data_IF_469154613717
#
_entry.id   IF_469154613717
#
_cell.length_a   1.000
_cell.length_b   1.000
_cell.length_c   1.000
_cell.angle_alpha   90.00
_cell.angle_beta   90.00
_cell.angle_gamma   90.00
#
_symmetry.space_group_name_H-M   'P 1'
#
loop_
_entity.id
_entity.type
_entity.pdbx_description
1 polymer ?
#
# COMPACT_ATOMS: atom_id res chain seq x y z
N UNK A 1 -11.64 23.63 3.06
CA UNK A 1 -10.84 22.25 3.05
C UNK A 1 -10.59 22.64 1.98
N UNK A 2 -8.82 22.48 2.14
CA UNK A 2 -7.86 22.78 1.03
C UNK A 2 -8.17 21.65 0.00
N UNK A 3 -8.08 21.64 -1.41
CA UNK A 3 -7.94 20.91 -2.47
C UNK A 3 -6.37 21.35 -3.24
N UNK A 4 -5.96 19.69 -3.27
CA UNK A 4 -4.20 20.40 -4.16
C UNK A 4 -4.70 20.37 -5.68
N UNK A 5 -4.17 21.52 -6.10
CA UNK A 5 -3.98 21.66 -7.95
C UNK A 5 -4.06 20.50 -8.49
N UNK A 6 -4.57 20.16 -9.80
CA UNK A 6 -4.31 19.10 -10.87
C UNK A 6 -2.96 19.30 -11.42
N UNK A 7 -2.34 20.25 -11.00
CA UNK A 7 -0.71 20.15 -11.65
C UNK A 7 -0.05 19.47 -10.59
N UNK A 8 -0.01 19.35 -9.40
CA UNK A 8 0.70 18.86 -8.65
C UNK A 8 -0.09 17.67 -8.28
N UNK A 9 -1.21 17.06 -8.32
CA UNK A 9 -1.39 15.89 -8.76
C UNK A 9 -0.76 14.80 -9.91
N UNK A 10 -1.13 15.46 -10.84
CA UNK A 10 -0.01 14.90 -11.86
C UNK A 10 1.43 14.74 -11.84
N UNK A 11 1.97 15.98 -11.53
CA UNK A 11 3.24 16.26 -10.67
C UNK A 11 3.52 14.48 -9.56
N UNK A 12 2.71 14.04 -8.30
CA UNK A 12 2.72 12.96 -8.02
C UNK A 12 2.52 11.88 -8.63
N UNK A 13 1.89 11.82 -9.91
CA UNK A 13 1.25 10.53 -10.30
C UNK A 13 2.87 10.55 -11.00
N UNK A 14 3.37 11.45 -11.51
CA UNK A 14 4.47 10.96 -12.31
C UNK A 14 5.75 10.35 -11.21
N UNK A 15 6.21 11.29 -10.13
CA UNK A 15 7.12 10.84 -8.97
C UNK A 15 6.56 9.30 -8.73
N UNK A 16 5.37 9.15 -8.79
CA UNK A 16 4.73 7.36 -7.96
C UNK A 16 5.01 6.21 -9.64
N UNK A 17 5.29 7.04 -10.52
CA UNK A 17 5.07 6.05 -12.03
C UNK A 17 7.17 5.73 -12.08
N UNK A 18 7.79 6.48 -11.93
CA UNK A 18 9.05 6.91 -11.44
C UNK A 18 9.88 5.71 -11.10
N UNK A 19 9.02 5.99 -9.53
CA UNK A 19 9.86 5.29 -8.18
C UNK A 19 9.29 3.75 -8.32
N UNK A 20 8.76 3.00 -9.05
CA UNK A 20 8.40 1.30 -9.36
C UNK A 20 8.94 0.79 -9.13
N UNK A 21 9.19 -0.10 -8.11
CA UNK A 21 10.21 -1.18 -8.01
C UNK A 21 10.00 -2.37 -8.96
N UNK A 22 8.05 -2.07 -9.28
CA UNK A 22 7.77 -3.84 -9.82
C UNK A 22 7.39 -3.08 -11.00
N UNK A 23 7.08 -3.70 -12.42
CA UNK A 23 6.70 -3.89 -13.71
C UNK A 23 5.15 -4.16 -13.60
N UNK A 24 4.54 -5.28 -12.97
CA UNK A 24 3.18 -5.26 -12.58
C UNK A 24 3.04 -5.47 -11.23
N UNK A 25 1.84 -4.95 -10.84
CA UNK A 25 0.97 -4.97 -9.50
C UNK A 25 -0.81 -5.51 -9.96
N UNK A 26 -1.16 -6.02 -9.44
CA UNK A 26 -2.62 -6.60 -9.21
C UNK A 26 -3.18 -5.18 -8.39
N UNK A 27 -2.36 -4.89 -7.40
CA UNK A 27 -3.42 -3.64 -6.31
C UNK A 27 -3.29 -2.55 -7.27
N UNK A 28 -2.20 -1.63 -7.74
CA UNK A 28 -2.14 -0.61 -8.46
C UNK A 28 -2.48 -0.87 -9.91
N UNK A 29 -2.98 -1.33 -10.63
CA UNK A 29 -2.78 -1.95 -11.61
C UNK A 29 -1.50 -1.29 -13.03
N UNK A 30 -0.56 -1.59 -12.29
CA UNK A 30 0.70 -0.90 -12.78
C UNK A 30 0.40 0.39 -12.97
N UNK A 31 -0.28 1.39 -12.44
CA UNK A 31 -0.28 2.61 -11.99
C UNK A 31 0.88 3.53 -11.30
N UNK A 32 1.19 2.59 -10.02
CA UNK A 32 2.12 2.72 -8.98
C UNK A 32 1.16 3.67 -8.03
N UNK A 33 0.10 3.99 -7.69
CA UNK A 33 -0.83 4.29 -6.80
C UNK A 33 -2.09 3.68 -6.54
N UNK A 34 -2.95 3.75 -5.58
CA UNK A 34 -4.08 3.18 -5.66
C UNK A 34 -5.43 4.16 -6.07
N UNK A 35 -5.16 5.41 -5.33
CA UNK A 35 -6.41 6.54 -5.62
C UNK A 35 -5.74 7.78 -5.57
N UNK A 36 -6.91 8.75 -5.45
CA UNK A 36 -6.86 10.02 -4.62
C UNK A 36 -7.92 10.27 -3.57
N UNK A 37 -7.51 11.23 -2.71
CA UNK A 37 -8.38 11.57 -1.51
C UNK A 37 -9.23 12.74 -2.03
N UNK A 38 -10.50 12.97 -1.00
CA UNK A 38 -10.94 13.87 -1.50
C UNK A 38 -10.59 15.42 -1.35
N UNK A 39 -9.09 15.27 -0.92
CA UNK A 39 -8.41 16.45 -1.26
C UNK A 39 -7.42 16.60 -2.06
N UNK A 40 -7.45 15.82 -2.97
CA UNK A 40 -6.77 15.49 -4.52
C UNK A 40 -5.26 14.71 -3.73
N UNK A 41 -5.18 14.29 -2.96
CA UNK A 41 -3.92 13.49 -2.35
C UNK A 41 -3.52 12.07 -2.80
N UNK A 42 -2.64 12.35 -3.66
CA UNK A 42 -2.32 10.50 -3.81
C UNK A 42 -1.57 9.77 -3.28
N UNK A 43 -2.46 8.50 -3.36
CA UNK A 43 -2.34 7.49 -2.37
C UNK A 43 -1.29 6.33 -2.90
N UNK A 44 0.10 6.26 -2.64
CA UNK A 44 1.14 5.64 -3.14
C UNK A 44 0.29 4.09 -2.92
N UNK A 45 0.95 3.09 -4.31
CA UNK A 45 1.33 1.38 -4.02
C UNK A 45 1.91 1.20 -2.89
N UNK A 46 2.07 0.63 -1.50
CA UNK A 46 2.82 0.07 -0.51
C UNK A 46 3.50 -1.57 -1.44
N UNK A 47 3.17 -1.84 -2.23
CA UNK A 47 3.64 -3.46 -2.42
C UNK A 47 4.46 -2.70 -3.66
N UNK A 48 4.40 -1.76 -4.34
CA UNK A 48 5.28 -1.69 -5.79
C UNK A 48 6.23 -0.87 -6.28
N UNK A 49 5.99 0.26 -4.90
CA UNK A 49 6.72 1.59 -4.85
C UNK A 49 7.40 1.99 -3.92
N UNK A 50 8.49 2.30 -4.42
CA UNK A 50 9.66 2.86 -3.12
C UNK A 50 9.12 3.80 -2.07
N UNK A 51 8.62 3.66 -1.06
CA UNK A 51 8.00 4.96 -0.76
C UNK A 51 8.77 5.92 -0.19
N UNK A 52 10.16 5.67 0.73
CA UNK A 52 11.05 6.52 0.80
C UNK A 52 11.38 7.59 0.13
N UNK A 53 12.01 6.51 -1.48
CA UNK A 53 12.51 7.79 -2.88
C UNK A 53 11.35 8.17 -3.25
N UNK A 54 10.22 8.00 -3.20
CA UNK A 54 9.10 8.70 -4.04
C UNK A 54 8.82 10.16 -2.70
N UNK A 55 8.87 9.76 -1.59
CA UNK A 55 8.46 11.17 -0.68
C UNK A 55 9.63 11.73 -0.63
N UNK A 56 10.95 12.01 -0.91
CA UNK A 56 12.37 12.44 -1.21
C UNK A 56 11.70 13.35 -2.01
N UNK A 57 11.82 12.85 -3.06
CA UNK A 57 11.59 13.52 -4.61
C UNK A 57 10.12 14.31 -4.96
N UNK A 58 9.04 13.72 -3.51
CA UNK A 58 8.14 14.81 -3.70
C UNK A 58 8.36 15.52 -2.38
N UNK A 59 9.17 15.74 -1.82
CA UNK A 59 9.66 17.08 -0.59
C UNK A 59 10.41 18.30 -1.49
N UNK A 60 11.22 17.23 -2.61
CA UNK A 60 11.96 18.27 -3.08
C UNK A 60 11.01 19.20 -3.93
N UNK A 61 10.19 18.82 -4.88
CA UNK A 61 8.82 19.01 -5.52
C UNK A 61 8.24 20.35 -4.36
N UNK A 62 7.90 20.36 -3.70
CA UNK A 62 7.06 21.00 -2.63
C UNK A 62 8.18 21.86 -2.59
N UNK A 63 9.29 21.60 -1.82
CA UNK A 63 9.75 22.88 -1.63
C UNK A 63 10.82 23.88 -2.55
N UNK A 64 10.55 23.41 -4.01
CA UNK A 64 10.23 24.53 -4.97
C UNK A 64 9.06 24.82 -5.84
N UNK A 65 8.36 25.06 -5.02
CA UNK A 65 7.25 25.45 -5.04
C UNK A 65 6.24 26.20 -3.98
N UNK A 66 6.87 27.57 -3.84
CA UNK A 66 6.36 28.36 -2.69
C UNK A 66 4.81 28.45 -2.31
N UNK A 67 4.35 28.23 -3.78
CA UNK A 67 2.39 28.37 -3.19
C UNK A 67 1.67 26.75 -2.61
N UNK A 68 2.66 25.56 -2.45
CA UNK A 68 2.34 25.09 -1.58
C UNK A 68 3.13 24.65 -0.39
N UNK A 69 4.34 25.59 0.12
CA UNK A 69 4.75 25.35 0.99
C UNK A 69 3.71 26.65 2.33
N UNK A 70 3.10 27.42 1.79
CA UNK A 70 2.08 28.39 2.31
C UNK A 70 1.24 27.67 2.93
N UNK A 71 0.74 26.86 2.12
CA UNK A 71 -0.90 25.79 2.59
C UNK A 71 0.16 24.33 3.14
N UNK A 72 1.08 23.86 3.04
CA UNK A 72 1.77 22.77 4.18
C UNK A 72 2.32 23.40 5.27
N UNK A 73 3.13 24.42 5.43
CA UNK A 73 3.54 25.34 6.47
C UNK A 73 3.17 24.29 7.86
N UNK A 74 1.39 25.38 8.07
CA UNK A 74 0.71 24.85 9.31
C UNK A 74 0.85 23.20 9.76
N UNK A 75 0.48 22.64 8.46
CA UNK A 75 0.86 20.95 8.69
C UNK A 75 2.29 20.49 8.87
N UNK A 76 3.57 20.91 8.47
CA UNK A 76 4.88 20.91 8.88
C UNK A 76 5.38 21.61 9.90
N UNK A 77 4.79 22.72 10.61
CA UNK A 77 5.27 23.33 12.18
C UNK A 77 4.44 22.73 12.93
N UNK A 78 3.68 21.93 13.01
CA UNK A 78 2.61 20.96 14.24
C UNK A 78 3.79 19.63 14.38
N UNK A 79 4.66 19.29 13.77
CA UNK A 79 4.74 17.64 14.53
C UNK A 79 6.45 18.00 14.45
N UNK A 80 7.06 18.70 15.25
CA UNK A 80 7.68 18.09 16.18
C UNK A 80 7.87 17.72 17.33
N UNK A 81 7.00 16.35 17.27
CA UNK A 81 6.83 15.39 18.63
C UNK A 81 7.58 14.20 18.06
N UNK A 82 8.52 14.50 19.11
CA UNK A 82 9.56 13.89 19.76
C UNK A 82 9.89 12.23 19.48
N UNK A 83 11.16 11.67 18.75
CA UNK A 83 11.54 10.56 18.89
C UNK A 83 11.24 9.67 20.64
N UNK A 84 10.19 8.99 20.61
CA UNK A 84 10.20 7.92 22.00
C UNK A 84 9.10 7.30 21.62
N UNK A 85 9.06 5.98 21.23
CA UNK A 85 7.92 4.86 21.92
C UNK A 85 7.23 4.81 21.47
N UNK A 86 6.48 4.04 20.78
CA UNK A 86 5.35 2.75 20.79
C UNK A 86 6.11 1.53 19.89
N UNK A 87 7.11 0.82 20.68
CA UNK A 87 7.64 -0.28 21.05
C UNK A 87 6.36 -1.05 19.66
N UNK A 88 7.36 -1.60 18.92
CA UNK A 88 6.72 -2.73 17.58
C UNK A 88 6.80 -3.87 18.58
N UNK A 89 5.61 -4.09 19.81
CA UNK A 89 5.21 -5.18 19.93
C UNK A 89 4.82 -6.40 18.71
N UNK A 90 6.11 -6.91 18.20
CA UNK A 90 6.15 -8.22 17.29
C UNK A 90 4.95 -9.07 17.70
N UNK A 91 3.87 -8.94 16.93
CA UNK A 91 2.68 -10.05 17.58
C UNK A 91 3.65 -11.37 17.97
N UNK A 92 3.73 -12.21 19.20
CA UNK A 92 4.30 -13.26 18.83
C UNK A 92 3.79 -14.61 17.94
N UNK A 93 4.90 -14.86 17.28
CA UNK A 93 4.37 -15.96 16.60
C UNK A 93 3.57 -16.85 17.34
N UNK A 94 2.04 -16.99 16.70
CA UNK A 94 1.26 -17.84 16.58
C UNK A 94 2.12 -19.37 16.19
N UNK A 95 2.28 -20.04 17.06
CA UNK A 95 2.70 -21.36 16.69
C UNK A 95 1.67 -22.23 16.41
N UNK A 96 1.48 -21.73 14.67
CA UNK A 96 0.43 -22.86 14.38
C UNK A 96 1.41 -24.31 13.96
N UNK A 97 1.04 -24.99 14.89
CA UNK A 97 1.51 -26.36 15.40
C UNK A 97 0.64 -27.01 14.19
N UNK A 98 1.37 -27.50 13.22
CA UNK A 98 0.16 -28.05 12.12
C UNK A 98 0.52 -29.56 12.22
N UNK A 99 -0.77 -29.60 13.05
CA UNK A 99 -0.90 -31.36 14.11
C UNK A 99 -1.69 -31.58 12.63
N UNK A 100 -1.51 -31.94 11.47
CA UNK A 100 -2.56 -32.71 10.73
C UNK A 100 -1.55 -33.64 9.59
N UNK A 101 -0.78 -34.34 10.34
CA UNK A 101 0.29 -35.69 9.71
C UNK A 101 -0.53 -36.39 8.81
N UNK A 102 -1.83 -35.96 8.37
CA UNK A 102 -2.50 -36.97 7.85
C UNK A 102 -3.57 -36.25 6.40
N UNK A 103 -2.79 -36.10 5.52
CA UNK A 103 -3.59 -36.04 3.79
C UNK A 103 -2.71 -36.51 3.27
N UNK A 104 -2.18 -37.87 3.36
CA UNK A 104 -1.71 -38.24 2.08
C UNK A 104 -2.73 -38.19 0.83
N UNK A 105 -2.64 -37.47 -0.07
CA UNK A 105 -3.53 -37.15 -1.32
C UNK A 105 -3.54 -37.97 -2.10
N UNK A 106 -4.12 -39.43 -1.96
CA UNK A 106 -3.87 -40.11 -3.01
C UNK A 106 -4.66 -40.21 -3.97
N UNK A 107 -3.96 -39.13 -5.09
CA UNK A 107 -4.79 -39.06 -6.56
C UNK A 107 -4.24 -40.40 -7.03
N UNK A 108 -5.33 -41.04 -7.56
CA UNK A 108 -4.72 -42.08 -8.42
C UNK A 108 -6.05 -41.38 -9.88
N UNK A 109 -5.32 -41.24 -11.04
CA UNK A 109 -5.83 -40.90 -12.25
C UNK A 109 -7.14 -42.04 -12.58
N UNK A 110 -8.39 -41.14 -12.65
CA UNK A 110 -9.26 -42.07 -12.95
C UNK A 110 -10.43 -41.94 -11.59
N UNK A 111 -10.09 -42.06 -10.57
CA UNK A 111 -11.17 -41.86 -9.44
C UNK A 111 -12.02 -40.92 -9.23
N UNK A 112 -13.51 -40.85 -9.84
CA UNK A 112 -14.42 -40.11 -9.63
C UNK A 112 -14.61 -39.36 -8.09
N UNK A 113 -14.66 -38.24 -7.78
CA UNK A 113 -14.40 -38.25 -6.25
C UNK A 113 -16.30 -37.57 -6.02
N UNK A 114 -16.55 -38.55 -4.85
CA UNK A 114 -18.21 -38.52 -4.41
C UNK A 114 -18.65 -37.28 -4.09
N UNK A 115 -19.47 -36.44 -5.14
CA UNK A 115 -19.82 -35.07 -4.45
C UNK A 115 -21.04 -35.14 -3.75
N UNK A 116 -21.19 -33.99 -2.58
CA UNK A 116 -21.65 -33.81 -1.37
C UNK A 116 -22.85 -33.70 -1.94
N UNK A 117 -23.57 -34.98 -2.02
CA UNK A 117 -25.59 -34.74 -1.71
C UNK A 117 -25.73 -33.98 -0.99
N UNK A 118 -26.80 -32.86 -1.43
CA UNK A 118 -27.81 -31.90 -0.65
C UNK A 118 -28.56 -32.98 -0.05
N UNK A 119 -29.21 -33.36 0.95
CA UNK A 119 -30.30 -33.76 1.55
C UNK A 119 -31.31 -32.70 1.59
N UNK A 120 -32.43 -32.28 0.68
CA UNK A 120 -33.57 -31.70 1.07
C UNK A 120 -34.28 -32.27 1.88
N UNK A 121 -34.85 -32.33 3.22
CA UNK A 121 -35.84 -32.26 4.01
C UNK A 121 -36.24 -31.65 4.53
#
# INVERSE_FOLDING_TARGET
>A
MFKLDDKHLEAAQQIAAKHRRKKSCDNCYDRGWIGTTDQNLLVLCTRCVNMDAAMEEWKTYVSEHEELKEHFSELFEEKQVTEAEEERVLPTAHEHKKTNLQARQNFVPGQRRPGHSKKIG
#
